data_IF_053363859053
#
_entry.id   IF_053363859053
#
_cell.length_a   1.000
_cell.length_b   1.000
_cell.length_c   1.000
_cell.angle_alpha   90.00
_cell.angle_beta   90.00
_cell.angle_gamma   90.00
#
_symmetry.space_group_name_H-M   'P 1'
#
loop_
_entity.id
_entity.type
_entity.pdbx_description
1 polymer ?
#
# COMPACT_ATOMS: atom_id res chain seq x y z
N UNK A 1 -27.23 -36.81 -4.25
CA UNK A 1 -26.02 -35.65 -4.79
C UNK A 1 -26.39 -34.64 -5.40
N UNK A 2 -26.12 -33.63 -5.26
CA UNK A 2 -27.02 -32.28 -5.93
C UNK A 2 -26.90 -31.96 -7.61
N UNK A 3 -27.94 -31.94 -8.21
CA UNK A 3 -27.83 -31.29 -9.44
C UNK A 3 -27.45 -30.29 -9.86
N UNK A 4 -26.30 -30.02 -10.00
CA UNK A 4 -25.28 -28.67 -10.22
C UNK A 4 -25.43 -28.37 -11.44
N UNK A 5 -26.56 -27.41 -11.20
CA UNK A 5 -27.47 -26.52 -12.73
C UNK A 5 -26.24 -25.93 -13.73
N UNK A 6 -26.60 -26.55 -14.87
CA UNK A 6 -26.44 -26.22 -16.55
C UNK A 6 -26.76 -24.55 -16.84
N UNK A 7 -27.36 -24.31 -15.54
CA UNK A 7 -27.78 -22.68 -16.01
C UNK A 7 -26.34 -21.99 -15.60
N UNK A 8 -25.19 -22.34 -15.10
CA UNK A 8 -24.58 -21.49 -14.59
C UNK A 8 -23.02 -21.72 -15.98
N UNK A 9 -23.50 -22.32 -17.04
CA UNK A 9 -22.52 -22.55 -18.02
C UNK A 9 -23.59 -21.38 -19.29
N UNK A 10 -24.78 -21.16 -19.42
CA UNK A 10 -25.22 -20.19 -20.07
C UNK A 10 -25.12 -18.94 -19.45
N UNK A 11 -24.75 -18.77 -18.17
CA UNK A 11 -24.24 -17.38 -17.70
C UNK A 11 -22.92 -16.94 -18.04
N UNK A 12 -22.31 -17.70 -18.00
CA UNK A 12 -20.74 -17.60 -18.75
C UNK A 12 -20.88 -17.32 -19.87
N UNK A 13 -21.47 -18.18 -20.80
CA UNK A 13 -21.63 -18.14 -22.46
C UNK A 13 -22.49 -16.49 -23.01
N UNK A 14 -23.35 -16.23 -22.24
CA UNK A 14 -24.23 -15.17 -22.69
C UNK A 14 -23.34 -14.02 -22.05
N UNK A 15 -22.56 -13.67 -20.80
CA UNK A 15 -21.82 -12.79 -20.49
C UNK A 15 -20.67 -12.17 -21.22
N UNK A 16 -20.64 -13.33 -22.19
CA UNK A 16 -19.31 -13.33 -23.48
C UNK A 16 -19.68 -12.82 -24.64
N UNK A 17 -21.03 -12.17 -24.87
CA UNK A 17 -21.54 -11.84 -26.33
C UNK A 17 -21.73 -10.14 -26.06
N UNK A 18 -21.52 -9.81 -25.05
CA UNK A 18 -22.37 -8.38 -25.14
C UNK A 18 -21.36 -7.64 -24.49
N UNK A 19 -19.80 -8.03 -24.13
CA UNK A 19 -18.51 -6.95 -24.25
C UNK A 19 -18.18 -7.12 -25.87
N UNK A 20 -19.00 -6.40 -26.21
CA UNK A 20 -18.08 -5.57 -27.75
C UNK A 20 -16.61 -4.99 -26.78
N UNK A 21 -15.56 -5.10 -26.88
CA UNK A 21 -14.35 -4.54 -26.39
C UNK A 21 -13.95 -3.47 -25.68
N UNK A 22 -14.31 -3.33 -24.47
CA UNK A 22 -14.13 -2.29 -23.72
C UNK A 22 -12.81 -2.95 -23.42
N UNK A 23 -11.69 -2.12 -24.46
CA UNK A 23 -10.47 -1.77 -24.00
C UNK A 23 -9.69 -1.61 -22.65
N UNK A 24 -9.27 -2.70 -22.07
CA UNK A 24 -8.79 -2.69 -20.58
C UNK A 24 -7.64 -1.22 -20.93
N UNK A 25 -8.58 -0.94 -19.89
CA UNK A 25 -7.68 1.00 -19.42
C UNK A 25 -6.27 0.54 -19.01
N UNK A 26 -5.80 1.45 -19.33
CA UNK A 26 -3.63 1.63 -19.25
C UNK A 26 -4.10 1.49 -18.03
N UNK A 27 -3.09 0.49 -17.12
CA UNK A 27 -2.99 0.26 -15.54
C UNK A 27 -1.79 1.50 -15.27
N UNK A 28 -0.88 1.83 -15.95
CA UNK A 28 -0.36 3.51 -15.74
C UNK A 28 -0.89 4.77 -16.17
N UNK A 29 -2.19 4.75 -16.86
CA UNK A 29 -3.23 5.93 -16.67
C UNK A 29 -3.64 6.10 -15.15
N UNK A 30 -4.30 4.49 -15.19
CA UNK A 30 -5.21 4.10 -13.69
C UNK A 30 -4.38 5.07 -12.28
N UNK A 31 -2.70 4.41 -12.63
CA UNK A 31 -2.21 4.51 -11.72
C UNK A 31 -2.00 6.17 -11.33
N UNK A 32 -1.73 6.60 -12.20
CA UNK A 32 -1.31 8.45 -12.28
C UNK A 32 -2.57 8.91 -11.66
N UNK A 33 -3.76 8.34 -12.57
CA UNK A 33 -5.27 9.37 -11.61
C UNK A 33 -5.24 8.99 -9.94
N UNK A 34 -5.18 7.65 -10.02
CA UNK A 34 -4.84 7.09 -8.19
C UNK A 34 -4.44 8.33 -7.16
N UNK A 35 -2.72 8.48 -8.08
CA UNK A 35 -1.93 9.28 -7.42
C UNK A 35 -2.73 10.82 -6.98
N UNK A 36 -3.63 11.42 -8.25
CA UNK A 36 -4.05 12.66 -8.22
C UNK A 36 -5.06 12.42 -7.35
N UNK A 37 -5.61 11.37 -7.12
CA UNK A 37 -7.16 11.22 -6.17
C UNK A 37 -6.63 11.39 -4.43
N UNK A 38 -5.27 10.80 -4.45
CA UNK A 38 -4.80 11.02 -3.34
C UNK A 38 -4.62 12.32 -2.91
N UNK A 39 -4.29 13.18 -3.65
CA UNK A 39 -4.18 14.62 -3.29
C UNK A 39 -5.34 14.99 -2.62
N UNK A 40 -6.62 14.91 -3.44
CA UNK A 40 -7.88 15.02 -3.16
C UNK A 40 -8.36 14.28 -1.90
N UNK A 41 -7.48 13.82 -0.95
CA UNK A 41 -8.32 12.90 -0.14
C UNK A 41 -9.27 11.84 -0.10
N UNK A 42 -9.14 11.47 -1.41
CA UNK A 42 -10.91 10.99 -1.55
C UNK A 42 -10.23 9.04 -1.90
N UNK A 43 -9.96 9.00 -0.59
CA UNK A 43 -9.62 7.97 -0.61
C UNK A 43 -10.07 6.34 -0.84
N UNK A 44 -11.74 6.62 -0.81
CA UNK A 44 -12.58 5.33 -1.59
C UNK A 44 -12.27 4.78 -3.08
N UNK A 45 -11.75 6.33 -3.53
CA UNK A 45 -11.89 6.18 -5.15
C UNK A 45 -10.52 5.79 -5.32
N UNK A 46 -8.98 6.39 -4.84
CA UNK A 46 -8.20 5.45 -4.18
C UNK A 46 -8.13 4.57 -4.49
N UNK A 47 -8.28 3.51 -3.91
CA UNK A 47 -8.14 2.95 -3.31
C UNK A 47 -8.81 1.34 -4.43
N UNK A 48 -10.46 2.24 -5.11
CA UNK A 48 -10.70 1.53 -6.43
C UNK A 48 -10.00 1.71 -7.00
N UNK A 49 -9.02 2.76 -7.30
CA UNK A 49 -8.09 2.74 -8.32
C UNK A 49 -6.91 2.11 -8.63
N UNK A 50 -6.15 1.58 -6.96
CA UNK A 50 -5.16 0.96 -7.27
C UNK A 50 -5.24 -0.39 -6.99
N UNK A 51 -6.48 -1.01 -6.41
CA UNK A 51 -7.04 -2.36 -6.93
C UNK A 51 -6.82 -2.80 -8.27
N UNK A 52 -8.21 -2.05 -9.05
CA UNK A 52 -7.78 -2.03 -10.22
C UNK A 52 -6.52 -1.96 -11.18
N UNK A 53 -5.41 -1.20 -11.05
CA UNK A 53 -4.52 -1.29 -11.57
C UNK A 53 -3.77 -2.93 -11.24
N UNK A 54 -3.90 -2.89 -9.86
CA UNK A 54 -3.22 -4.80 -9.80
C UNK A 54 -3.89 -5.20 -9.35
N UNK A 55 -5.18 -5.70 -10.36
CA UNK A 55 -6.35 -6.48 -11.57
C UNK A 55 -6.16 -6.41 -12.62
N UNK A 56 -5.41 -4.98 -13.14
CA UNK A 56 -4.92 -5.77 -14.76
C UNK A 56 -3.26 -5.56 -15.25
N UNK A 57 -2.65 -5.43 -13.95
CA UNK A 57 -1.03 -5.62 -13.78
C UNK A 57 -0.81 -5.82 -12.47
N UNK A 58 -0.11 -7.01 -11.99
CA UNK A 58 0.36 -7.33 -10.56
C UNK A 58 1.32 -7.13 -10.54
N UNK A 59 2.22 -6.51 -11.21
CA UNK A 59 3.95 -6.43 -11.25
C UNK A 59 3.94 -4.92 -10.91
N UNK A 60 3.13 -4.44 -11.08
CA UNK A 60 2.98 -2.82 -10.57
C UNK A 60 3.29 -2.36 -9.10
N UNK A 61 4.84 -2.57 -8.76
CA UNK A 61 5.21 -2.47 -7.61
C UNK A 61 4.74 -1.05 -6.70
N UNK A 62 4.32 0.02 -7.23
CA UNK A 62 3.57 1.34 -6.75
C UNK A 62 2.11 1.40 -6.61
N UNK A 63 1.47 0.67 -7.43
CA UNK A 63 0.14 0.06 -7.24
C UNK A 63 -0.30 -0.26 -5.73
N UNK A 64 0.99 -1.15 -5.14
CA UNK A 64 0.80 -1.70 -3.81
C UNK A 64 1.18 -0.45 -2.55
N UNK A 65 2.05 0.28 -2.68
CA UNK A 65 2.76 1.81 -2.17
C UNK A 65 1.62 2.69 -2.22
N UNK A 66 1.37 2.54 -3.07
CA UNK A 66 0.06 3.69 -2.84
C UNK A 66 -1.41 3.29 -2.22
N UNK A 67 -1.79 2.19 -2.72
CA UNK A 67 -2.39 1.29 -1.73
C UNK A 67 -2.38 1.38 -0.29
N UNK A 68 -0.94 0.88 -0.09
CA UNK A 68 -0.86 0.89 1.48
C UNK A 68 -1.14 2.44 2.23
N UNK A 69 -0.39 3.34 1.43
CA UNK A 69 -0.57 4.59 1.60
C UNK A 69 -2.71 5.10 1.83
N UNK A 70 -3.37 4.74 1.01
CA UNK A 70 -4.67 4.98 0.82
C UNK A 70 -5.21 4.53 1.87
N UNK A 71 -4.78 2.92 2.28
CA UNK A 71 -5.20 2.08 3.11
C UNK A 71 -5.27 3.23 4.60
N UNK A 72 -4.48 3.81 4.94
CA UNK A 72 -4.10 5.10 6.08
C UNK A 72 -5.59 5.60 6.22
N UNK A 73 -5.75 6.35 5.11
CA UNK A 73 -6.93 7.31 5.22
C UNK A 73 -6.58 8.39 5.82
N UNK A 74 -5.61 8.67 5.81
CA UNK A 74 -4.72 10.14 6.62
C UNK A 74 -4.78 9.77 8.08
N UNK A 75 -5.03 8.59 8.92
CA UNK A 75 -4.84 8.51 9.99
C UNK A 75 -3.90 7.71 10.57
N UNK A 76 -2.64 8.00 11.90
CA UNK A 76 -1.76 7.39 12.34
C UNK A 76 -1.88 5.93 12.60
N UNK A 77 -0.86 5.43 12.05
CA UNK A 77 -0.86 3.71 12.11
C UNK A 77 -1.04 3.12 13.74
N UNK A 78 -0.90 3.88 14.61
CA UNK A 78 -1.39 3.68 16.30
C UNK A 78 -2.32 3.39 16.43
N UNK A 79 -3.63 3.91 15.92
CA UNK A 79 -4.95 3.90 16.67
C UNK A 79 -5.61 3.13 15.09
N UNK A 80 -4.75 2.44 14.72
CA UNK A 80 -5.55 1.31 13.00
C UNK A 80 -5.55 0.51 13.86
N UNK A 81 -6.74 -0.90 13.53
CA UNK A 81 -6.77 -2.08 14.02
C UNK A 81 -5.67 -2.98 13.90
N UNK A 82 -5.31 -4.31 14.05
CA UNK A 82 -4.16 -4.97 14.16
C UNK A 82 -4.62 -5.51 12.41
N UNK A 83 -5.64 -6.28 12.20
CA UNK A 83 -5.97 -6.67 10.74
C UNK A 83 -5.69 -5.47 9.73
N UNK A 84 -6.06 -3.94 9.72
CA UNK A 84 -5.44 -2.73 9.03
C UNK A 84 -3.81 -2.75 8.82
N UNK A 85 -3.42 -3.09 10.28
CA UNK A 85 -1.20 -2.65 10.39
C UNK A 85 -0.87 -3.72 9.00
N UNK A 86 -1.77 -4.92 9.26
CA UNK A 86 -1.30 -6.40 8.59
C UNK A 86 -1.69 -6.16 7.54
N UNK A 87 -2.86 -5.75 6.79
CA UNK A 87 -2.88 -5.76 5.60
C UNK A 87 -1.90 -4.76 4.93
N UNK A 88 -1.55 -3.57 5.51
CA UNK A 88 -0.90 -2.24 5.33
C UNK A 88 0.44 -2.89 4.57
N UNK A 89 0.79 -3.65 5.77
CA UNK A 89 2.62 -4.14 5.81
C UNK A 89 2.77 -5.51 4.89
N UNK A 90 1.29 -6.54 4.19
CA UNK A 90 1.61 -7.37 3.53
C UNK A 90 1.48 -6.59 2.22
N UNK A 91 0.91 -4.91 1.83
CA UNK A 91 1.41 -4.70 0.67
C UNK A 91 2.70 -3.76 0.34
N UNK A 92 3.05 -2.97 1.88
CA UNK A 92 4.20 -2.92 1.30
C UNK A 92 5.89 -4.01 0.84
N UNK A 93 5.27 -5.17 1.78
CA UNK A 93 5.82 -6.39 1.43
C UNK A 93 6.13 -6.97 0.13
N UNK A 94 4.66 -6.57 -0.53
CA UNK A 94 4.42 -7.09 -2.02
C UNK A 94 5.57 -6.19 -2.93
N UNK A 95 5.36 -4.71 -2.30
CA UNK A 95 5.64 -3.43 -3.41
C UNK A 95 7.27 -3.95 -3.47
N UNK A 96 7.81 -4.57 -2.42
CA UNK A 96 9.14 -4.69 -2.40
C UNK A 96 9.89 -5.93 -2.96
N UNK A 97 8.78 -6.90 -3.46
CA UNK A 97 8.56 -8.15 -3.52
C UNK A 97 8.70 -8.52 -5.37
N UNK A 98 7.66 -6.73 -6.07
CA UNK A 98 7.61 -6.90 -7.00
C UNK A 98 8.57 -5.76 -8.13
N UNK A 99 9.45 -5.54 -7.24
CA UNK A 99 10.31 -4.86 -7.50
C UNK A 99 10.96 -3.41 -6.79
N UNK A 100 10.08 -2.90 -6.36
CA UNK A 100 10.16 -1.45 -5.78
C UNK A 100 11.56 -2.05 -4.64
N UNK A 101 13.03 -1.01 -5.08
CA UNK A 101 14.13 -0.87 -4.78
C UNK A 101 14.28 0.21 -4.00
N UNK A 102 13.16 0.81 -3.83
CA UNK A 102 13.14 2.47 -3.21
C UNK A 102 13.09 1.92 -1.73
N UNK A 103 14.40 2.90 -1.44
CA UNK A 103 14.65 2.56 0.28
C UNK A 103 13.33 3.60 0.97
N UNK A 104 12.39 4.35 0.52
CA UNK A 104 10.95 4.60 1.03
C UNK A 104 9.69 3.60 1.25
N UNK A 105 9.65 2.58 0.78
CA UNK A 105 8.91 1.66 1.04
C UNK A 105 9.35 0.50 2.07
N UNK A 106 10.79 0.44 2.58
CA UNK A 106 11.69 0.25 3.95
C UNK A 106 10.79 0.91 4.80
N UNK A 107 10.87 2.64 4.72
CA UNK A 107 11.31 3.47 5.60
C UNK A 107 9.26 3.46 5.77
N UNK A 108 8.66 3.47 5.35
CA UNK A 108 7.11 3.35 5.78
C UNK A 108 6.65 2.43 6.39
N UNK A 109 7.35 1.26 5.57
CA UNK A 109 6.91 -0.23 6.50
C UNK A 109 7.28 -0.20 8.04
N UNK A 110 8.80 0.55 7.88
CA UNK A 110 9.27 0.61 9.48
C UNK A 110 8.71 1.50 10.25
N UNK A 111 8.18 2.72 10.12
CA UNK A 111 7.31 3.50 10.77
C UNK A 111 5.75 2.77 11.30
N UNK A 112 5.35 2.74 9.61
CA UNK A 112 3.59 1.72 10.68
C UNK A 112 3.47 0.91 11.36
N UNK A 113 4.84 -0.06 11.78
CA UNK A 113 5.29 -1.07 12.57
C UNK A 113 5.62 -0.61 13.89
N UNK A 114 6.92 0.40 13.80
CA UNK A 114 7.31 0.90 15.11
C UNK A 114 5.99 2.05 15.72
N UNK A 115 5.13 2.59 14.73
CA UNK A 115 4.43 3.48 15.58
C UNK A 115 3.21 2.42 16.04
N UNK A 116 2.80 1.35 15.21
CA UNK A 116 1.76 0.65 15.79
C UNK A 116 1.86 -0.30 16.77
N UNK A 117 3.36 -1.11 16.66
CA UNK A 117 3.71 -1.92 17.78
C UNK A 117 4.32 -1.14 19.01
N UNK A 118 5.16 -0.69 18.88
CA UNK A 118 6.17 0.08 19.70
C UNK A 118 5.41 1.53 20.60
N UNK A 119 4.80 2.04 19.80
CA UNK A 119 3.84 2.84 20.17
C UNK A 119 2.92 2.58 20.83
N UNK A 120 2.45 1.28 20.57
CA UNK A 120 1.36 0.44 21.48
C UNK A 120 1.82 -0.85 22.75
N UNK A 121 3.18 -0.47 23.15
CA UNK A 121 3.55 -1.43 23.94
C UNK A 121 3.25 -2.94 23.36
N UNK A 122 3.14 -3.34 22.25
CA UNK A 122 2.96 -4.65 21.56
C UNK A 122 3.90 -5.62 21.33
N UNK A 123 4.59 -6.11 22.24
CA UNK A 123 5.72 -6.80 22.11
C UNK A 123 5.75 -8.06 21.41
N UNK A 124 4.44 -8.71 21.60
CA UNK A 124 4.16 -9.89 20.65
C UNK A 124 3.80 -9.78 19.25
N UNK A 125 4.57 -9.39 18.01
CA UNK A 125 4.30 -8.71 16.82
C UNK A 125 5.00 -9.64 16.17
N UNK A 126 4.66 -9.69 14.91
CA UNK A 126 5.33 -11.04 13.65
C UNK A 126 6.61 -10.38 13.10
N UNK A 127 8.00 -11.21 13.13
CA UNK A 127 9.09 -10.44 12.51
C UNK A 127 8.69 -9.70 10.47
N UNK A 128 9.27 -8.94 10.34
CA UNK A 128 10.54 -8.43 10.90
C UNK A 128 10.33 -7.20 11.64
N UNK A 129 11.26 -7.28 12.27
CA UNK A 129 11.39 -5.46 14.13
C UNK A 129 11.58 -4.46 12.89
N UNK A 130 10.89 -3.67 13.33
CA UNK A 130 10.71 -2.02 12.49
C UNK A 130 12.08 -1.65 12.75
N UNK A 131 12.98 -1.80 13.66
CA UNK A 131 14.08 -1.83 13.30
C UNK A 131 15.32 -2.58 12.26
N UNK A 132 14.74 -3.69 12.39
CA UNK A 132 15.30 -4.50 10.79
C UNK A 132 14.71 -3.55 9.26
N UNK A 133 13.67 -3.24 9.44
CA UNK A 133 13.40 -2.83 8.27
C UNK A 133 14.23 -1.10 8.42
N UNK A 134 14.29 -0.35 9.53
CA UNK A 134 15.42 0.50 9.24
C UNK A 134 16.10 0.69 8.93
N UNK A 135 17.38 -0.45 9.25
CA UNK A 135 18.53 -0.71 9.18
C UNK A 135 18.69 -1.08 7.76
N UNK A 136 17.68 -1.51 7.25
CA UNK A 136 17.82 -2.36 5.53
C UNK A 136 17.08 -0.79 4.48
N UNK A 137 16.77 0.00 5.05
CA UNK A 137 15.89 1.47 4.46
C UNK A 137 17.59 2.27 3.90
N UNK A 138 17.96 1.98 5.68
CA UNK A 138 19.78 3.38 5.65
C UNK A 138 20.76 1.99 4.26
N UNK A 139 20.48 0.92 4.00
CA UNK A 139 21.02 0.13 3.12
C UNK A 139 20.82 0.52 1.48
N UNK A 140 19.40 1.13 0.96
CA UNK A 140 18.96 1.34 0.09
C UNK A 140 19.06 2.55 -0.17
N UNK A 141 19.26 2.92 -1.75
CA UNK A 141 19.08 4.39 -2.28
C UNK A 141 17.63 4.82 -1.94
N UNK A 142 17.67 5.54 -1.06
CA UNK A 142 16.42 6.49 -0.94
C UNK A 142 15.67 7.83 -2.26
N UNK A 143 14.55 7.50 -2.46
CA UNK A 143 14.72 9.09 -2.94
C UNK A 143 14.19 9.82 -1.87
N UNK A 144 14.46 10.83 -2.04
CA UNK A 144 14.50 11.96 -0.61
C UNK A 144 12.79 12.86 -0.96
N UNK A 145 12.65 13.05 -2.16
CA UNK A 145 11.55 13.91 -2.86
C UNK A 145 10.35 12.74 -2.28
N UNK A 146 10.30 11.79 -2.79
CA UNK A 146 9.09 10.63 -2.34
C UNK A 146 8.91 10.40 -0.69
N UNK A 147 10.41 9.99 0.01
CA UNK A 147 10.50 10.58 1.69
C UNK A 147 9.93 11.15 2.49
N UNK A 148 10.11 12.86 1.47
CA UNK A 148 9.56 13.78 2.14
C UNK A 148 7.66 13.73 2.09
N UNK A 149 7.44 13.64 0.68
CA UNK A 149 6.29 13.66 0.48
C UNK A 149 5.15 12.02 1.53
N UNK A 150 5.91 11.25 1.42
CA UNK A 150 5.35 10.11 2.64
C UNK A 150 5.61 10.59 3.81
N UNK A 151 6.28 11.05 4.47
CA UNK A 151 6.69 11.96 6.07
C UNK A 151 5.40 12.94 6.32
N UNK A 152 5.18 14.25 5.23
CA UNK A 152 3.84 14.98 4.74
C UNK A 152 2.83 14.54 5.24
N UNK A 153 2.42 13.43 5.05
CA UNK A 153 1.30 12.39 4.72
C UNK A 153 0.60 11.67 6.25
N UNK A 154 1.89 11.57 6.79
CA UNK A 154 2.25 10.37 8.14
C UNK A 154 2.71 11.23 9.29
N UNK A 155 2.00 12.64 9.70
CA UNK A 155 2.74 13.32 10.77
C UNK A 155 2.69 12.25 11.70
N UNK A 156 3.98 11.76 12.67
CA UNK A 156 3.95 11.24 13.84
C UNK A 156 5.02 12.28 14.85
N UNK A 157 4.51 13.19 15.34
CA UNK A 157 5.54 14.16 16.04
C UNK A 157 6.50 13.37 17.42
N UNK A 158 5.20 13.02 18.23
CA UNK A 158 5.71 12.24 19.07
C UNK A 158 6.49 10.87 18.78
N UNK A 159 6.62 9.95 17.73
CA UNK A 159 7.51 8.84 17.27
C UNK A 159 8.98 9.59 17.00
N UNK A 160 9.94 8.64 18.03
CA UNK A 160 10.98 8.92 17.75
C UNK A 160 11.80 8.33 16.78
N UNK A 161 11.52 7.40 15.99
CA UNK A 161 11.86 7.00 14.85
C UNK A 161 11.10 7.95 13.63
N UNK A 162 10.27 8.69 13.92
CA UNK A 162 9.88 9.72 13.31
C UNK A 162 10.65 10.75 13.04
N UNK A 163 11.05 11.01 14.29
CA UNK A 163 11.68 12.71 14.20
C UNK A 163 12.79 12.53 13.85
N UNK A 164 13.45 11.42 14.33
CA UNK A 164 14.92 10.92 13.60
C UNK A 164 15.10 10.96 12.15
N UNK A 165 14.12 10.52 11.66
CA UNK A 165 14.03 10.44 10.09
C UNK A 165 13.64 11.98 9.32
N UNK A 166 13.08 12.47 10.43
CA UNK A 166 13.03 14.12 10.08
C UNK A 166 14.07 14.96 9.52
N UNK A 167 14.78 14.68 11.13
CA UNK A 167 15.98 15.36 11.37
C UNK A 167 17.09 15.19 10.12
N UNK A 168 17.01 14.15 9.91
CA UNK A 168 18.19 13.54 8.70
C UNK A 168 17.97 14.04 6.80
N UNK A 169 16.89 14.89 6.67
CA UNK A 169 16.12 14.80 5.50
C UNK A 169 15.52 16.45 5.22
N UNK A 170 15.96 17.24 6.54
CA UNK A 170 15.59 18.52 6.40
C UNK A 170 17.24 19.18 6.00
#
# INVERSE_FOLDING_TARGET
>A
MAQFDQRWQQVYRQLNINFQIASSPDPTLVLNQGIKLLEANSYQQVINAFTLVLEIDRSMSDAYYYLALALLKGRRPKILKRSEVEEIDQLLSAATSMGDSDGTVYWFRALVRDDYYNGNRITNYPPPSAMTLFNKALSCQTNIDRLRALLARLPMFDNELYGVLVQQIL
#
